data_IF_164103172309
#
_entry.id   IF_164103172309
#
_cell.length_a   1.000
_cell.length_b   1.000
_cell.length_c   1.000
_cell.angle_alpha   90.00
_cell.angle_beta   90.00
_cell.angle_gamma   90.00
#
_symmetry.space_group_name_H-M   'P 1'
#
loop_
_entity.id
_entity.type
_entity.pdbx_description
1 polymer ?
#
# COMPACT_ATOMS: atom_id res chain seq x y z
N UNK A 1 17.05 -59.51 26.83
CA UNK A 1 16.07 -59.43 25.86
C UNK A 1 15.48 -57.91 25.93
N UNK A 2 15.59 -57.66 27.51
CA UNK A 2 14.96 -56.01 27.45
C UNK A 2 16.01 -54.96 27.60
N UNK A 3 16.98 -54.94 27.54
CA UNK A 3 17.65 -53.80 27.22
C UNK A 3 17.91 -53.39 25.50
N UNK A 4 17.99 -53.86 25.00
CA UNK A 4 18.14 -53.96 23.10
C UNK A 4 16.69 -53.34 22.36
N UNK A 5 15.53 -53.57 23.22
CA UNK A 5 14.19 -53.13 23.42
C UNK A 5 14.44 -51.23 23.26
N UNK A 6 15.12 -51.09 24.31
CA UNK A 6 14.82 -49.51 25.10
C UNK A 6 16.10 -49.06 24.08
N UNK A 7 17.11 -49.24 23.34
CA UNK A 7 18.16 -48.77 22.55
C UNK A 7 17.09 -48.23 20.73
N UNK A 8 16.39 -49.38 20.72
CA UNK A 8 15.94 -49.38 19.57
C UNK A 8 14.58 -48.59 19.09
N UNK A 9 14.30 -48.07 20.49
CA UNK A 9 12.95 -46.86 20.84
C UNK A 9 13.78 -46.05 20.76
N UNK A 10 14.86 -45.72 21.51
CA UNK A 10 15.65 -44.07 21.48
C UNK A 10 16.28 -43.76 19.99
N UNK A 11 16.52 -44.92 18.99
CA UNK A 11 17.07 -44.53 17.68
C UNK A 11 15.33 -44.12 16.95
N UNK A 12 14.31 -44.77 17.09
CA UNK A 12 13.28 -44.72 16.63
C UNK A 12 12.95 -42.98 17.00
N UNK A 13 13.28 -42.63 17.99
CA UNK A 13 12.80 -41.08 18.42
C UNK A 13 13.81 -40.24 18.28
N UNK A 14 15.14 -40.87 17.76
CA UNK A 14 16.06 -40.01 17.15
C UNK A 14 15.94 -39.80 15.89
N UNK A 15 15.21 -40.62 14.91
CA UNK A 15 15.29 -40.34 13.76
C UNK A 15 13.46 -39.69 13.39
N UNK A 16 12.92 -39.24 14.33
CA UNK A 16 11.76 -38.40 13.85
C UNK A 16 11.92 -37.33 13.98
N UNK A 17 12.83 -36.56 14.19
CA UNK A 17 13.31 -35.15 14.82
C UNK A 17 14.12 -34.53 13.73
N UNK A 18 14.02 -35.39 12.67
CA UNK A 18 14.17 -34.33 11.10
C UNK A 18 13.40 -34.14 10.00
N UNK A 19 12.24 -33.62 10.89
CA UNK A 19 10.90 -32.90 9.81
C UNK A 19 11.82 -31.76 9.11
N UNK A 20 11.98 -32.54 8.14
CA UNK A 20 12.92 -31.31 6.68
C UNK A 20 12.35 -29.97 7.06
N UNK A 21 12.80 -29.07 7.58
CA UNK A 21 12.41 -27.70 6.92
C UNK A 21 11.88 -27.47 5.66
N UNK A 22 11.22 -27.70 5.52
CA UNK A 22 10.34 -27.20 3.76
C UNK A 22 10.76 -25.33 4.11
N UNK A 23 11.81 -25.16 3.25
CA UNK A 23 11.82 -24.07 3.23
C UNK A 23 10.76 -23.44 2.38
N UNK A 24 9.68 -22.28 3.11
CA UNK A 24 8.63 -21.40 2.26
C UNK A 24 9.15 -20.83 1.35
N UNK A 25 8.17 -21.28 0.03
CA UNK A 25 8.54 -21.05 -1.61
C UNK A 25 8.39 -19.42 -1.16
N UNK A 26 9.79 -18.78 -1.88
CA UNK A 26 9.89 -17.12 -1.33
C UNK A 26 9.08 -16.59 -2.07
N UNK A 27 8.16 -15.44 -1.37
CA UNK A 27 7.53 -14.50 -1.67
C UNK A 27 7.89 -13.09 -1.39
N UNK A 28 7.83 -12.56 -2.85
CA UNK A 28 8.21 -11.15 -3.03
C UNK A 28 7.02 -10.08 -3.69
N UNK A 29 6.61 -9.28 -2.95
CA UNK A 29 5.35 -8.53 -2.77
C UNK A 29 5.79 -6.81 -3.14
N UNK A 30 5.02 -6.11 -3.73
CA UNK A 30 5.25 -4.78 -3.61
C UNK A 30 3.67 -4.51 -2.81
N UNK A 31 4.55 -3.41 -1.81
CA UNK A 31 3.50 -2.69 -0.89
C UNK A 31 3.92 -1.08 -1.13
N UNK A 32 2.78 -0.61 -1.02
CA UNK A 32 2.29 1.17 -1.04
C UNK A 32 1.28 1.23 -0.11
N UNK A 33 0.72 2.87 -0.16
CA UNK A 33 -0.58 3.04 0.50
C UNK A 33 -1.50 2.57 -0.91
N UNK A 34 -2.57 2.28 -0.01
CA UNK A 34 -3.76 1.67 -0.65
C UNK A 34 -4.81 2.46 -1.61
N UNK A 35 -4.25 3.52 -1.23
CA UNK A 35 -5.03 4.88 -1.65
C UNK A 35 -4.19 6.45 -1.61
N UNK A 36 -4.73 6.95 -3.00
CA UNK A 36 -4.07 8.22 -3.18
C UNK A 36 -4.73 8.96 -3.53
N UNK A 37 -4.09 10.29 -3.79
CA UNK A 37 -4.85 11.99 -4.72
C UNK A 37 -4.00 11.91 -5.78
N UNK A 38 -4.74 12.35 -7.06
CA UNK A 38 -4.06 12.78 -7.84
C UNK A 38 -2.82 13.95 -7.65
N UNK A 39 -1.73 14.08 -8.25
CA UNK A 39 -0.50 15.03 -8.17
C UNK A 39 -0.10 14.35 -6.78
N UNK A 40 -0.51 13.25 -6.09
CA UNK A 40 0.45 12.82 -4.96
C UNK A 40 1.51 11.99 -4.87
N UNK A 41 2.69 12.09 -4.28
CA UNK A 41 4.08 11.21 -4.46
C UNK A 41 4.21 10.31 -3.54
N UNK A 42 3.68 8.46 -3.98
CA UNK A 42 4.07 7.81 -2.97
C UNK A 42 5.19 7.03 -3.02
N UNK A 43 5.34 6.55 -1.83
CA UNK A 43 6.33 5.52 -1.68
C UNK A 43 5.89 3.81 -2.11
N UNK A 44 6.52 3.24 -3.06
CA UNK A 44 6.36 1.97 -3.53
C UNK A 44 7.75 1.13 -2.64
N UNK A 45 7.81 0.36 -2.12
CA UNK A 45 8.17 -0.89 -1.49
C UNK A 45 8.41 -2.27 -2.31
N UNK A 46 9.28 -3.24 -2.47
CA UNK A 46 9.30 -4.21 -3.02
C UNK A 46 10.03 -5.03 -1.67
N UNK A 47 8.99 -6.30 -1.02
CA UNK A 47 10.20 -6.81 -0.22
C UNK A 47 9.66 -8.09 -0.03
N UNK A 48 10.51 -8.40 0.38
CA UNK A 48 10.78 -10.31 0.54
C UNK A 48 10.34 -11.06 1.87
N UNK A 49 10.13 -12.08 1.91
CA UNK A 49 9.91 -13.13 2.84
C UNK A 49 10.66 -13.41 3.65
N UNK A 50 10.60 -13.91 4.98
CA UNK A 50 11.16 -14.51 5.64
C UNK A 50 11.96 -15.96 4.91
N UNK A 51 13.01 -16.61 4.97
CA UNK A 51 13.07 -18.31 5.03
C UNK A 51 13.28 -18.07 3.45
N UNK A 52 13.50 -17.25 2.65
CA UNK A 52 13.81 -17.17 1.25
C UNK A 52 14.96 -17.99 0.80
N UNK A 53 16.16 -18.41 1.23
CA UNK A 53 17.47 -18.95 0.85
C UNK A 53 17.83 -18.73 -0.47
N UNK A 54 17.54 -17.50 -0.70
CA UNK A 54 18.02 -16.63 -1.98
C UNK A 54 19.60 -16.34 -2.32
N UNK A 55 20.27 -16.83 -2.80
CA UNK A 55 21.77 -16.32 -3.03
C UNK A 55 21.93 -15.30 -4.17
N UNK A 56 20.65 -15.25 -4.89
CA UNK A 56 20.71 -14.38 -6.79
C UNK A 56 18.99 -14.00 -6.92
N UNK A 57 18.50 -13.33 -7.05
CA UNK A 57 17.51 -12.70 -7.45
C UNK A 57 17.30 -11.01 -8.33
N UNK A 58 16.96 -11.49 -9.80
CA UNK A 58 16.42 -10.61 -10.24
C UNK A 58 15.04 -10.27 -10.85
N UNK A 59 14.56 -8.88 -11.08
CA UNK A 59 13.21 -8.79 -10.81
C UNK A 59 12.78 -7.38 -11.51
N UNK A 60 11.93 -7.28 -12.53
CA UNK A 60 11.20 -5.96 -13.06
C UNK A 60 10.24 -5.99 -12.09
N UNK A 61 9.64 -4.39 -11.99
CA UNK A 61 8.84 -3.37 -11.53
C UNK A 61 8.39 -2.87 -12.50
N UNK A 62 6.99 -2.90 -13.07
CA UNK A 62 6.16 -2.38 -14.02
C UNK A 62 5.02 -1.48 -13.57
N UNK A 63 4.85 -0.31 -14.16
CA UNK A 63 3.67 0.74 -13.97
C UNK A 63 3.60 1.18 -15.26
N UNK A 64 2.25 1.76 -15.51
CA UNK A 64 1.93 2.73 -16.42
C UNK A 64 2.19 4.03 -16.33
N UNK A 65 3.16 4.73 -17.35
CA UNK A 65 3.30 6.02 -17.42
C UNK A 65 2.37 7.21 -17.41
N UNK A 66 1.14 6.78 -17.66
CA UNK A 66 -0.26 7.41 -18.13
C UNK A 66 -0.90 7.67 -16.65
N UNK A 67 -0.63 6.94 -15.83
CA UNK A 67 -1.50 6.50 -14.27
C UNK A 67 -0.05 7.21 -13.38
N UNK A 68 1.23 6.93 -13.62
CA UNK A 68 2.17 6.52 -12.08
C UNK A 68 3.61 7.46 -13.43
N UNK A 69 4.52 8.70 -12.65
CA UNK A 69 5.36 9.02 -13.38
C UNK A 69 6.64 8.94 -11.95
N UNK A 70 7.85 7.98 -12.33
CA UNK A 70 8.71 8.01 -11.82
C UNK A 70 9.32 9.19 -11.08
N UNK A 71 9.80 9.01 -9.97
CA UNK A 71 10.52 10.43 -9.05
C UNK A 71 11.58 10.00 -9.73
N UNK A 72 12.72 10.30 -10.47
CA UNK A 72 14.07 9.83 -11.32
C UNK A 72 15.19 9.90 -9.95
N UNK A 73 15.61 9.02 -10.13
CA UNK A 73 17.01 8.98 -8.82
C UNK A 73 16.30 8.53 -7.28
N UNK A 74 15.14 8.15 -7.28
CA UNK A 74 14.53 7.41 -5.98
C UNK A 74 14.58 6.44 -5.58
N UNK A 75 14.51 5.55 -6.46
CA UNK A 75 15.01 4.35 -6.35
C UNK A 75 16.34 3.57 -5.83
N UNK A 76 16.12 3.26 -4.81
CA UNK A 76 16.82 2.43 -3.62
C UNK A 76 16.92 1.34 -3.28
N UNK A 77 18.38 0.53 -3.24
CA UNK A 77 18.49 -1.10 -2.43
C UNK A 77 18.36 -0.64 -1.65
N UNK A 78 17.92 -2.19 -0.49
CA UNK A 78 18.01 -2.54 0.41
C UNK A 78 19.88 -2.81 1.36
N UNK A 79 20.12 -3.44 2.07
CA UNK A 79 21.85 -3.66 1.95
C UNK A 79 21.52 -5.43 2.25
N UNK A 80 20.08 -6.02 2.01
CA UNK A 80 19.98 -7.64 1.96
C UNK A 80 20.87 -8.01 0.57
N UNK A 81 20.62 -7.49 -0.42
CA UNK A 81 21.68 -8.13 -1.47
C UNK A 81 22.90 -6.53 -2.00
N UNK A 82 23.35 -6.76 -2.79
CA UNK A 82 24.63 -6.10 -3.58
C UNK A 82 23.31 -6.03 -4.57
N UNK A 83 23.12 -5.12 -4.78
CA UNK A 83 22.35 -4.64 -6.07
C UNK A 83 22.23 -4.06 -7.09
N UNK A 84 21.86 -3.99 -8.43
CA UNK A 84 22.23 -2.74 -9.31
C UNK A 84 20.88 -2.62 -9.68
N UNK A 85 20.49 -1.11 -9.71
CA UNK A 85 18.86 -0.76 -10.09
C UNK A 85 18.52 0.24 -11.56
N UNK A 86 18.17 -0.12 -12.55
CA UNK A 86 18.15 0.32 -13.65
C UNK A 86 16.39 1.12 -13.45
N UNK A 87 16.41 2.57 -13.27
CA UNK A 87 15.38 3.06 -13.71
C UNK A 87 14.93 3.60 -15.19
N UNK A 88 13.53 3.58 -15.50
CA UNK A 88 13.09 3.98 -16.66
C UNK A 88 12.00 4.33 -16.66
N UNK A 89 10.76 5.14 -17.10
CA UNK A 89 10.25 5.63 -17.35
C UNK A 89 8.33 5.25 -16.66
N UNK A 90 8.50 3.71 -17.28
CA UNK A 90 7.58 2.90 -17.03
C UNK A 90 7.82 2.04 -16.28
N UNK A 91 9.63 1.60 -16.04
CA UNK A 91 9.34 0.07 -15.00
C UNK A 91 11.08 0.29 -14.18
N UNK A 92 11.41 -0.33 -13.03
CA UNK A 92 12.60 -0.60 -12.36
C UNK A 92 13.26 -2.25 -12.81
N UNK A 93 14.59 -2.08 -13.06
CA UNK A 93 15.04 -3.26 -13.06
C UNK A 93 15.87 -3.49 -11.55
N UNK A 94 16.02 -4.55 -11.09
CA UNK A 94 16.62 -4.60 -10.26
C UNK A 94 17.86 -6.19 -10.32
N UNK A 95 18.69 -5.85 -10.09
CA UNK A 95 19.44 -7.66 -10.07
C UNK A 95 20.33 -7.49 -8.69
N UNK A 96 20.58 -8.28 -8.10
CA UNK A 96 21.09 -8.41 -6.30
C UNK A 96 21.55 -9.78 -6.38
N UNK A 97 22.80 -9.68 -5.56
CA UNK A 97 23.93 -11.62 -5.30
C UNK A 97 24.53 -10.71 -3.77
N UNK A 98 24.18 -12.32 -2.90
CA UNK A 98 24.85 -12.29 -1.79
C UNK A 98 26.02 -13.18 -2.03
N UNK A 99 26.63 -13.10 -0.99
CA UNK A 99 27.86 -13.67 -0.88
C UNK A 99 27.88 -15.09 -0.18
N UNK A 100 26.22 -14.75 0.77
CA UNK A 100 25.64 -16.33 1.54
C UNK A 100 24.09 -15.76 1.29
N UNK A 101 23.23 -16.69 1.71
CA UNK A 101 21.90 -17.21 1.57
C UNK A 101 21.24 -15.97 2.62
N UNK A 102 20.11 -15.09 2.11
CA UNK A 102 19.21 -14.81 2.58
C UNK A 102 18.03 -14.94 2.85
N UNK A 103 17.94 -14.77 4.01
CA UNK A 103 16.26 -15.89 4.89
C UNK A 103 15.69 -14.79 5.76
N UNK A 104 16.15 -13.57 5.79
CA UNK A 104 15.88 -12.91 6.56
C UNK A 104 14.63 -11.98 5.69
N UNK A 105 13.63 -11.58 6.60
CA UNK A 105 12.53 -10.44 5.66
C UNK A 105 13.16 -8.96 5.67
N UNK A 106 12.38 -8.40 4.31
CA UNK A 106 12.56 -7.04 4.33
C UNK A 106 12.35 -6.37 2.86
N UNK A 107 12.54 -5.07 3.04
CA UNK A 107 12.82 -4.42 1.44
C UNK A 107 13.89 -4.53 0.71
N UNK A 108 13.58 -4.95 -0.28
CA UNK A 108 14.63 -4.97 -1.67
C UNK A 108 14.79 -4.16 -2.24
N UNK A 109 14.04 -2.95 -2.55
CA UNK A 109 13.70 -1.88 -3.51
C UNK A 109 12.93 -0.95 -2.70
N UNK A 110 12.98 0.67 -2.40
CA UNK A 110 12.13 1.61 -2.19
C UNK A 110 12.05 2.18 -3.41
N UNK A 111 11.46 2.93 -3.87
CA UNK A 111 11.18 4.30 -4.90
C UNK A 111 9.69 5.29 -4.79
N UNK A 112 9.82 6.00 -5.49
CA UNK A 112 8.56 6.90 -5.41
C UNK A 112 8.21 7.13 -6.82
N UNK A 113 6.43 7.38 -6.49
CA UNK A 113 5.88 7.73 -8.00
C UNK A 113 4.83 8.64 -7.43
N UNK A 114 4.82 9.79 -8.42
CA UNK A 114 3.95 10.76 -8.47
C UNK A 114 2.65 9.88 -9.39
N UNK A 115 1.15 10.11 -8.65
CA UNK A 115 0.23 9.22 -8.99
C UNK A 115 0.08 10.84 -9.78
N UNK A 116 -0.61 10.41 -11.31
CA UNK A 116 -1.03 11.30 -12.20
C UNK A 116 -2.78 10.45 -12.73
N UNK A 117 -3.11 9.45 -12.38
CA UNK A 117 -4.35 8.83 -12.63
C UNK A 117 -4.35 7.76 -11.22
N UNK A 118 -5.57 7.40 -10.34
CA UNK A 118 -5.98 6.68 -10.18
C UNK A 118 -6.53 5.30 -10.25
N UNK A 119 -6.30 4.53 -9.60
CA UNK A 119 -6.98 3.34 -10.07
C UNK A 119 -5.51 2.43 -10.54
N UNK A 120 -4.66 2.69 -11.26
CA UNK A 120 -3.05 1.94 -11.44
C UNK A 120 -3.04 1.17 -10.44
N UNK A 121 -2.06 0.18 -11.49
CA UNK A 121 -1.58 -1.16 -11.04
C UNK A 121 0.08 -0.93 -11.13
N UNK A 122 0.51 -1.64 -10.19
CA UNK A 122 1.73 -1.82 -9.68
C UNK A 122 2.26 -3.31 -10.16
N UNK A 123 3.20 -3.75 -11.18
CA UNK A 123 2.97 -5.57 -11.02
C UNK A 123 4.33 -5.86 -11.21
N UNK A 124 5.01 -6.98 -10.73
CA UNK A 124 6.13 -7.56 -9.83
C UNK A 124 6.53 -8.59 -11.27
N UNK A 125 7.97 -8.84 -11.77
CA UNK A 125 7.84 -10.02 -12.41
C UNK A 125 9.32 -10.61 -12.30
N UNK A 126 9.52 -11.80 -11.98
CA UNK A 126 10.81 -12.64 -11.29
C UNK A 126 11.26 -12.91 -12.51
N UNK A 127 12.82 -12.29 -12.77
CA UNK A 127 12.95 -12.57 -14.10
C UNK A 127 13.89 -13.81 -13.55
N UNK A 128 14.59 -14.46 -12.45
CA UNK A 128 15.67 -14.87 -12.32
C UNK A 128 15.60 -15.20 -10.75
N UNK A 129 15.80 -16.33 -10.20
CA UNK A 129 16.27 -16.52 -8.22
C UNK A 129 16.32 -18.09 -8.78
N UNK A 130 17.90 -17.87 -7.47
CA UNK A 130 18.87 -18.74 -7.14
C UNK A 130 18.82 -19.12 -5.90
N UNK A 131 18.75 -20.36 -5.79
CA UNK A 131 18.84 -20.35 -4.11
C UNK A 131 20.31 -20.68 -3.34
N UNK A 132 20.37 -21.26 -2.33
CA UNK A 132 21.75 -21.35 -1.75
C UNK A 132 22.60 -22.41 -2.39
N UNK A 133 21.55 -23.23 -3.28
CA UNK A 133 22.55 -24.37 -3.63
C UNK A 133 22.90 -24.18 -5.13
N UNK A 134 22.67 -22.90 -5.59
CA UNK A 134 23.00 -22.76 -6.92
C UNK A 134 22.37 -22.53 -7.89
N UNK A 135 20.83 -23.26 -7.28
CA UNK A 135 19.91 -24.35 -8.45
C UNK A 135 18.09 -22.27 -8.79
N UNK A 136 18.15 -22.58 -10.29
CA UNK A 136 16.87 -21.64 -10.35
C UNK A 136 15.83 -22.07 -9.91
N UNK A 137 15.68 -21.27 -8.96
CA UNK A 137 14.38 -21.23 -8.44
C UNK A 137 13.17 -20.34 -8.72
N UNK A 138 13.46 -19.30 -9.82
CA UNK A 138 12.46 -18.65 -10.44
C UNK A 138 10.46 -19.17 -10.64
N UNK A 139 10.47 -20.27 -10.88
CA UNK A 139 8.96 -20.97 -11.16
C UNK A 139 8.67 -21.29 -9.58
N UNK A 140 9.30 -21.23 -8.50
CA UNK A 140 8.98 -21.35 -6.98
C UNK A 140 8.74 -20.04 -6.44
N UNK A 141 8.80 -18.70 -6.97
CA UNK A 141 8.98 -17.54 -6.07
C UNK A 141 7.54 -17.05 -6.93
N UNK A 142 6.47 -16.88 -5.41
CA UNK A 142 5.36 -15.94 -5.65
C UNK A 142 5.62 -14.45 -5.63
N UNK A 143 4.87 -14.15 -6.64
CA UNK A 143 4.33 -12.28 -6.46
C UNK A 143 3.49 -11.98 -6.51
N UNK A 144 3.23 -10.95 -5.99
CA UNK A 144 2.03 -9.75 -5.89
C UNK A 144 2.76 -8.58 -6.21
N UNK A 145 1.39 -7.80 -7.01
CA UNK A 145 1.56 -6.36 -7.07
C UNK A 145 0.79 -5.36 -6.47
N UNK A 146 0.65 -4.22 -6.46
CA UNK A 146 -0.31 -3.26 -5.65
C UNK A 146 -1.17 -2.55 -6.72
N UNK A 147 -2.51 -2.45 -6.22
CA UNK A 147 -3.39 -1.01 -6.79
C UNK A 147 -3.29 -0.24 -6.20
N UNK A 148 -3.06 1.46 -6.69
CA UNK A 148 -3.62 2.60 -5.59
C UNK A 148 -4.93 2.75 -5.88
N UNK A 149 -5.34 3.08 -5.25
CA UNK A 149 -7.42 3.80 -5.38
C UNK A 149 -7.00 4.81 -5.09
N UNK A 150 -8.75 5.46 -5.40
CA UNK A 150 -8.20 6.96 -5.11
C UNK A 150 -8.87 7.34 -3.88
N UNK A 151 -8.02 7.90 -3.35
CA UNK A 151 -8.81 8.38 -1.67
C UNK A 151 -9.88 9.38 -2.07
N UNK A 152 -10.25 10.16 -2.75
CA UNK A 152 -11.44 11.00 -2.60
C UNK A 152 -11.19 12.18 -1.70
N UNK A 153 -9.99 11.89 -1.11
CA UNK A 153 -9.30 13.50 -0.16
C UNK A 153 -9.85 15.10 -0.97
N UNK A 154 -9.20 15.38 -2.27
CA UNK A 154 -9.77 16.44 -3.04
C UNK A 154 -11.07 16.77 -3.85
N UNK A 155 -12.39 16.65 -3.32
CA UNK A 155 -12.99 16.59 -3.67
C UNK A 155 -13.32 17.98 -3.90
N UNK A 156 -14.05 18.60 -5.41
CA UNK A 156 -14.48 19.70 -5.25
C UNK A 156 -16.33 19.49 -5.27
N UNK A 157 -16.67 20.70 -4.27
CA UNK A 157 -18.45 20.95 -3.91
C UNK A 157 -19.24 21.83 -4.67
N UNK A 158 -20.01 21.72 -4.93
CA UNK A 158 -20.69 22.12 -5.82
C UNK A 158 -22.01 22.09 -5.10
N UNK A 159 -22.58 23.86 -4.27
CA UNK A 159 -23.90 23.84 -4.19
C UNK A 159 -25.25 23.88 -4.58
N UNK A 160 -26.15 22.29 -4.22
CA UNK A 160 -27.00 21.84 -5.30
C UNK A 160 -28.28 22.46 -4.33
N UNK A 161 -28.28 22.84 -3.11
CA UNK A 161 -29.53 23.73 -2.24
C UNK A 161 -29.26 24.63 -1.08
N UNK A 162 -29.45 25.87 -1.28
CA UNK A 162 -28.29 26.45 0.34
C UNK A 162 -29.91 26.16 1.21
N UNK A 163 -28.86 26.19 2.73
CA UNK A 163 -29.65 25.84 3.38
C UNK A 163 -30.01 27.45 4.06
N UNK A 164 -31.08 27.31 5.23
CA UNK A 164 -31.81 28.19 5.63
C UNK A 164 -31.69 27.93 7.36
N UNK A 165 -32.43 28.49 8.13
CA UNK A 165 -32.72 28.42 9.47
C UNK A 165 -32.94 27.83 9.62
N UNK A 166 -34.69 26.56 8.27
CA UNK A 166 -35.44 26.32 9.14
C UNK A 166 -35.33 24.49 7.92
N UNK A 167 -34.62 24.99 7.34
CA UNK A 167 -34.55 23.63 6.25
C UNK A 167 -32.72 23.60 6.18
N UNK A 168 -32.39 22.20 6.11
CA UNK A 168 -30.75 22.09 5.55
C UNK A 168 -30.51 22.07 4.15
N UNK A 169 -29.23 22.55 4.22
CA UNK A 169 -28.71 22.85 2.12
C UNK A 169 -28.58 21.02 2.03
N UNK A 170 -28.44 21.22 0.33
CA UNK A 170 -27.17 20.29 0.19
C UNK A 170 -25.79 20.22 -0.97
N UNK A 171 -24.98 19.67 -0.58
CA UNK A 171 -24.01 19.82 -1.49
C UNK A 171 -23.48 18.41 -1.85
N UNK A 172 -23.21 18.62 -3.65
CA UNK A 172 -22.49 17.17 -4.61
C UNK A 172 -21.16 17.82 -4.25
N UNK A 173 -20.65 16.63 -4.14
CA UNK A 173 -18.88 16.75 -4.16
C UNK A 173 -18.56 15.87 -5.43
N UNK A 174 -18.00 15.87 -6.32
CA UNK A 174 -16.77 15.71 -7.62
C UNK A 174 -15.70 15.18 -7.53
N UNK A 175 -14.86 14.43 -7.25
CA UNK A 175 -13.68 14.14 -7.23
C UNK A 175 -13.09 13.94 -8.81
N UNK A 176 -11.89 14.37 -9.45
CA UNK A 176 -11.03 13.91 -10.48
C UNK A 176 -11.08 13.00 -11.24
N UNK A 177 -11.59 11.73 -10.29
CA UNK A 177 -11.55 9.88 -10.94
C UNK A 177 -12.91 10.01 -10.92
N UNK A 178 -13.75 10.77 -11.19
CA UNK A 178 -15.15 11.00 -11.42
C UNK A 178 -16.22 10.36 -10.51
N UNK A 179 -15.35 9.81 -9.36
CA UNK A 179 -16.82 9.56 -8.10
C UNK A 179 -16.99 10.97 -7.42
N UNK A 180 -18.51 10.77 -7.56
CA UNK A 180 -19.76 11.59 -6.88
C UNK A 180 -20.46 10.93 -5.63
N UNK A 181 -20.26 12.42 -4.70
CA UNK A 181 -21.24 11.94 -3.73
C UNK A 181 -22.39 13.29 -2.88
N UNK A 182 -23.58 12.91 -2.89
CA UNK A 182 -23.56 14.42 -1.93
C UNK A 182 -23.95 14.04 -0.70
N UNK A 183 -23.66 15.56 0.39
CA UNK A 183 -24.06 15.86 1.17
C UNK A 183 -24.47 17.01 2.06
N UNK A 184 -25.11 16.72 3.06
CA UNK A 184 -26.10 18.20 3.79
C UNK A 184 -24.91 19.17 4.20
N UNK A 185 -26.06 20.50 3.98
CA UNK A 185 -25.30 21.27 5.08
C UNK A 185 -25.98 21.68 5.98
N UNK A 186 -25.72 21.89 7.04
CA UNK A 186 -26.29 22.34 8.67
C UNK A 186 -27.36 23.55 8.39
N UNK A 187 -28.30 23.50 8.72
CA UNK A 187 -29.28 24.84 9.24
C UNK A 187 -28.49 26.04 9.55
N UNK A 188 -28.57 27.13 8.94
CA UNK A 188 -28.19 28.25 9.40
C UNK A 188 -28.46 29.05 10.80
N UNK A 189 -27.87 29.98 11.76
CA UNK A 189 -28.91 30.29 12.24
C UNK A 189 -29.26 31.56 12.41
N UNK A 190 -30.99 31.53 12.89
CA UNK A 190 -31.17 32.47 13.20
C UNK A 190 -30.33 33.74 13.21
N UNK A 191 -30.72 35.03 12.31
CA UNK A 191 -30.35 36.41 12.44
C UNK A 191 -31.35 37.27 12.65
N UNK A 192 -31.54 37.85 14.31
CA UNK A 192 -32.41 38.49 14.46
C UNK A 192 -32.18 39.70 14.22
N UNK A 193 -32.98 40.58 14.31
CA UNK A 193 -32.64 42.10 14.02
C UNK A 193 -32.89 43.09 15.12
N UNK A 194 -32.49 43.95 14.88
CA UNK A 194 -32.76 44.93 16.20
C UNK A 194 -33.97 44.70 16.94
N UNK A 195 -34.13 44.78 17.94
CA UNK A 195 -35.43 44.36 18.74
C UNK A 195 -36.04 45.95 18.49
N UNK A 196 -37.28 46.29 18.28
CA UNK A 196 -38.09 47.13 18.41
C UNK A 196 -38.72 47.05 19.40
N UNK A 197 -39.39 48.23 20.26
CA UNK A 197 -40.32 47.95 21.08
C UNK A 197 -42.03 48.18 20.52
N UNK A 198 -42.43 47.37 21.01
CA UNK A 198 -43.81 47.49 19.76
C UNK A 198 -44.72 48.09 20.76
N UNK A 199 -44.66 48.38 22.35
CA UNK A 199 -45.41 48.56 23.03
C UNK A 199 -44.62 49.09 23.95
N UNK A 200 -44.63 50.17 24.84
CA UNK A 200 -44.31 50.54 25.62
C UNK A 200 -44.92 49.93 27.30
N UNK A 201 -44.15 49.91 28.00
CA UNK A 201 -44.82 49.30 29.71
C UNK A 201 -45.15 50.76 30.06
N UNK A 202 -46.47 50.17 30.59
CA UNK A 202 -47.12 51.57 31.46
C UNK A 202 -47.09 51.18 33.19
N UNK A 203 -47.50 51.84 33.59
CA UNK A 203 -47.98 51.54 35.49
C UNK A 203 -48.67 50.37 35.76
N UNK A 204 -49.46 50.28 34.64
CA UNK A 204 -50.91 48.96 35.08
C UNK A 204 -50.84 48.09 33.77
N UNK A 205 -50.15 48.00 32.84
CA UNK A 205 -50.08 47.22 31.61
C UNK A 205 -48.35 47.10 31.07
N UNK A 206 -47.88 45.72 30.91
CA UNK A 206 -46.94 45.40 31.05
C UNK A 206 -46.37 45.56 28.98
N UNK A 207 -45.63 46.18 28.22
CA UNK A 207 -45.00 46.67 27.13
C UNK A 207 -44.93 45.15 26.74
#
# INVERSE_FOLDING_TARGET
MKKNLSVLFAIIILCMCIIPSYAANPKISVKTVSSASVGETITVSVNLSANSNLGALDFTVKFNTSEFQLVSGSAKSSSLFLAEIRESAGSIKYGGIVADVVNSSGALLTFKLKVLKTGGKITLTVNEAVNGNDDFVTSSVSTSGATVKCSHANMKWDILKKATCTEKGEKKGTCTCGYTTTDTIAKTEHSYGKWTVEKEATETAKG
#
